data_IF_747405077747
#
_entry.id   IF_747405077747
#
_cell.length_a   1.000
_cell.length_b   1.000
_cell.length_c   1.000
_cell.angle_alpha   90.00
_cell.angle_beta   90.00
_cell.angle_gamma   90.00
#
_symmetry.space_group_name_H-M   'P 1'
#
loop_
_entity.id
_entity.type
_entity.pdbx_description
1 polymer ?
#
# COMPACT_ATOMS: atom_id res chain seq x y z
N UNK A 1 -4.31 -5.93 -9.45
CA UNK A 1 -4.47 -5.51 -10.37
C UNK A 1 -5.10 -4.32 -10.49
N UNK A 2 -5.71 -3.99 -9.53
CA UNK A 2 -6.96 -2.85 -9.16
C UNK A 2 -6.10 -1.71 -8.77
N UNK A 3 -4.92 -2.12 -8.08
CA UNK A 3 -3.81 -1.27 -7.74
C UNK A 3 -3.04 -0.31 -9.47
N UNK A 4 -3.29 -1.20 -10.25
CA UNK A 4 -2.43 -0.69 -11.34
C UNK A 4 -2.81 0.12 -12.45
N UNK A 5 -4.47 0.07 -11.97
CA UNK A 5 -5.65 0.98 -12.64
C UNK A 5 -5.55 2.11 -12.37
N UNK A 6 -5.31 2.39 -10.80
CA UNK A 6 -5.48 3.61 -10.48
C UNK A 6 -4.28 4.49 -10.65
N UNK A 7 -3.54 3.85 -11.18
CA UNK A 7 -1.49 4.79 -11.35
C UNK A 7 -2.35 6.27 -12.32
N UNK A 8 -1.78 7.50 -11.71
CA UNK A 8 -2.19 8.62 -12.65
C UNK A 8 -3.37 9.51 -11.80
N UNK A 9 -3.89 8.78 -10.64
CA UNK A 9 -5.03 9.13 -10.10
C UNK A 9 -4.53 10.31 -8.90
N UNK A 10 -5.03 11.39 -8.62
CA UNK A 10 -4.17 12.75 -8.28
C UNK A 10 -4.34 12.28 -6.66
N UNK A 11 -3.35 12.84 -5.99
CA UNK A 11 -3.18 12.75 -4.66
C UNK A 11 -4.07 13.90 -3.81
N UNK A 12 -4.79 12.87 -2.63
CA UNK A 12 -5.56 14.40 -1.77
C UNK A 12 -5.73 13.80 -0.64
N UNK A 13 -4.76 14.29 0.28
CA UNK A 13 -5.01 14.37 1.89
C UNK A 13 -6.31 14.10 2.14
N UNK A 14 -6.59 12.82 2.90
CA UNK A 14 -7.72 12.60 3.85
C UNK A 14 -8.66 11.42 2.59
N UNK A 15 -8.18 11.48 1.11
CA UNK A 15 -8.94 11.05 0.00
C UNK A 15 -9.05 9.71 -0.30
N UNK A 16 -10.07 9.15 -0.46
CA UNK A 16 -10.17 7.19 -0.82
C UNK A 16 -11.29 7.15 -1.94
N UNK A 17 -11.64 7.74 -3.02
CA UNK A 17 -12.13 7.62 -3.67
C UNK A 17 -11.21 7.97 -5.34
N UNK A 18 -11.29 7.18 -6.58
CA UNK A 18 -10.37 7.47 -7.72
C UNK A 18 -11.16 9.19 -8.03
N UNK A 19 -12.63 9.80 -7.91
CA UNK A 19 -13.06 11.12 -8.57
C UNK A 19 -12.72 12.10 -7.10
N UNK A 20 -12.15 11.99 -5.82
CA UNK A 20 -11.83 12.99 -5.14
C UNK A 20 -10.45 12.64 -5.12
N UNK A 21 -9.18 11.33 -5.66
CA UNK A 21 -8.51 11.23 -5.02
C UNK A 21 -8.09 10.44 -4.14
N UNK A 22 -6.58 10.02 -3.49
CA UNK A 22 -6.34 9.70 -2.60
C UNK A 22 -5.04 9.72 -1.72
N UNK A 23 -4.74 9.81 -0.74
CA UNK A 23 -4.01 9.30 0.58
C UNK A 23 -3.16 8.08 0.43
N UNK A 24 -2.38 8.10 1.22
CA UNK A 24 -1.70 6.30 1.20
C UNK A 24 -2.72 5.40 1.56
N UNK A 25 -3.34 5.29 2.91
CA UNK A 25 -4.17 4.68 3.15
C UNK A 25 -5.29 4.81 3.13
N UNK A 26 -5.75 5.82 2.08
CA UNK A 26 -7.74 5.58 1.31
C UNK A 26 -7.28 4.94 0.13
N UNK A 27 -5.85 5.10 -0.75
CA UNK A 27 -5.62 3.54 -1.83
C UNK A 27 -5.64 2.65 -1.30
N UNK A 28 -5.13 2.16 -0.18
CA UNK A 28 -5.28 0.67 -0.36
C UNK A 28 -6.65 0.39 0.11
N UNK A 29 -7.59 1.31 1.17
CA UNK A 29 -8.73 0.82 1.77
C UNK A 29 -9.49 0.61 0.47
N UNK A 30 -9.43 1.25 -0.16
CA UNK A 30 -10.18 1.43 -1.79
C UNK A 30 -9.92 0.05 -2.31
N UNK A 31 -9.06 -0.12 -2.72
CA UNK A 31 -8.38 -1.25 -3.70
C UNK A 31 -8.88 -2.33 -2.63
N UNK A 32 -8.90 -2.79 -1.75
CA UNK A 32 -8.66 -3.89 -0.56
C UNK A 32 -10.46 -4.18 -0.40
N UNK A 33 -11.43 -3.01 -0.54
CA UNK A 33 -12.34 -2.98 -0.32
C UNK A 33 -13.23 -3.56 -1.84
N UNK A 34 -12.88 -2.81 -2.92
CA UNK A 34 -13.61 -3.14 -4.05
C UNK A 34 -12.94 -4.41 -4.79
N UNK A 35 -11.74 -4.66 -4.33
CA UNK A 35 -11.37 -6.38 -5.18
C UNK A 35 -11.46 -7.21 -4.15
N UNK A 36 -11.90 -7.25 -2.96
CA UNK A 36 -11.18 -8.29 -1.97
C UNK A 36 -12.91 -8.03 -0.98
N UNK A 37 -13.29 -6.94 -0.12
CA UNK A 37 -14.58 -7.04 0.07
C UNK A 37 -14.04 -6.60 1.47
N UNK A 38 -12.63 -6.68 1.85
CA UNK A 38 -12.11 -6.34 2.84
C UNK A 38 -12.08 -4.44 3.48
N UNK A 39 -12.55 -4.38 4.72
CA UNK A 39 -12.49 -3.38 5.26
C UNK A 39 -10.66 -2.99 5.82
N UNK A 40 -10.35 -1.79 5.35
CA UNK A 40 -8.75 -2.11 6.59
C UNK A 40 -9.06 -0.41 7.40
N UNK A 41 -8.79 -0.58 7.95
CA UNK A 41 -8.23 0.45 8.91
C UNK A 41 -7.55 1.64 8.08
N UNK A 42 -8.01 2.91 8.60
CA UNK A 42 -7.70 4.39 7.88
C UNK A 42 -6.62 4.73 8.02
N UNK A 43 -5.89 4.66 8.74
CA UNK A 43 -4.32 5.28 8.60
C UNK A 43 -3.40 3.90 8.66
N UNK A 44 -2.19 4.47 7.88
CA UNK A 44 -1.22 4.18 7.77
C UNK A 44 -0.18 3.11 9.28
N UNK A 45 -0.54 4.43 10.51
CA UNK A 45 -0.14 3.37 11.97
C UNK A 45 -1.19 2.25 11.82
N UNK A 46 -2.09 2.37 11.72
CA UNK A 46 -3.04 1.23 12.14
C UNK A 46 -3.07 0.06 11.16
N UNK A 47 -2.73 0.62 10.00
CA UNK A 47 -1.89 -0.87 8.76
C UNK A 47 -1.37 -1.44 9.17
N UNK A 48 -0.13 -0.64 9.45
CA UNK A 48 1.03 -1.70 10.25
C UNK A 48 0.93 -2.15 11.18
N UNK A 49 0.39 -1.69 12.01
CA UNK A 49 -0.47 -2.28 13.17
C UNK A 49 -1.22 -3.77 13.71
N UNK A 50 -1.95 -3.95 12.53
CA UNK A 50 -2.83 -4.67 12.02
C UNK A 50 -2.12 -6.19 12.57
N UNK A 51 -2.61 -6.97 13.14
CA UNK A 51 -2.52 -8.68 13.40
C UNK A 51 -2.75 -9.69 12.40
N UNK A 52 -1.85 -9.04 11.64
CA UNK A 52 -1.65 -10.66 9.96
C UNK A 52 0.08 -10.38 10.05
N UNK A 53 -0.48 -11.81 9.05
CA UNK A 53 1.11 -12.36 8.78
C UNK A 53 2.18 -11.83 8.22
N UNK A 54 3.13 -10.97 8.68
CA UNK A 54 4.39 -10.14 8.41
C UNK A 54 5.31 -11.17 6.92
N UNK A 55 5.51 -10.58 5.91
CA UNK A 55 5.96 -10.70 5.14
C UNK A 55 7.51 -10.69 4.89
N UNK A 56 8.90 -11.12 4.79
CA UNK A 56 9.79 -10.81 4.53
C UNK A 56 9.86 -10.23 3.19
N UNK A 57 11.05 -9.69 2.78
CA UNK A 57 11.12 -8.89 1.75
C UNK A 57 11.05 -9.60 0.46
N UNK A 58 11.97 -11.01 0.78
CA UNK A 58 11.78 -11.79 -0.26
C UNK A 58 11.06 -12.77 -0.89
N UNK A 59 10.15 -12.36 0.20
CA UNK A 59 8.76 -13.58 -0.40
C UNK A 59 7.54 -12.88 -0.49
N UNK A 60 7.64 -11.79 -1.13
CA UNK A 60 6.55 -10.69 -1.49
C UNK A 60 5.96 -11.21 -1.89
N UNK A 61 4.28 -11.12 -2.52
CA UNK A 61 3.65 -11.28 -3.29
C UNK A 61 2.54 -10.19 -3.84
N UNK A 62 2.35 -10.22 -5.02
CA UNK A 62 1.06 -9.25 -5.32
C UNK A 62 0.71 -9.39 -4.69
N UNK A 63 -0.80 -7.96 -3.48
CA UNK A 63 -1.43 -7.83 -2.79
C UNK A 63 -0.84 -7.53 -1.76
N UNK A 64 0.30 -7.80 -0.90
CA UNK A 64 1.11 -7.56 0.19
C UNK A 64 1.16 -5.76 0.22
N UNK A 65 1.24 -5.47 1.49
CA UNK A 65 1.10 -4.02 2.03
C UNK A 65 2.69 -3.97 2.39
N UNK A 66 3.41 -2.95 2.22
CA UNK A 66 4.90 -2.26 2.22
C UNK A 66 5.02 -1.03 2.92
N UNK A 67 5.70 -0.96 4.01
CA UNK A 67 5.42 0.05 4.88
C UNK A 67 7.16 0.43 4.64
N UNK A 68 6.83 2.06 5.08
CA UNK A 68 8.12 2.79 5.37
C UNK A 68 7.88 3.96 6.10
N UNK A 69 9.47 4.40 6.12
CA UNK A 69 9.21 5.36 7.24
C UNK A 69 10.33 6.82 6.31
N UNK A 70 9.82 7.47 5.85
CA UNK A 70 9.74 8.57 5.04
C UNK A 70 10.36 9.89 5.82
N UNK A 71 9.60 9.91 6.73
CA UNK A 71 9.60 11.28 7.45
C UNK A 71 11.38 11.33 8.58
N UNK A 72 12.73 10.86 7.78
CA UNK A 72 13.34 10.79 8.79
C UNK A 72 13.27 10.06 9.79
N UNK A 73 12.52 9.23 10.70
CA UNK A 73 12.67 8.21 11.42
C UNK A 73 12.21 6.86 11.46
N UNK A 74 12.51 5.98 12.64
CA UNK A 74 11.97 4.63 12.12
C UNK A 74 10.29 4.13 12.19
N UNK A 75 9.54 5.18 12.43
CA UNK A 75 7.90 5.03 12.35
C UNK A 75 7.25 4.94 11.23
N UNK A 76 6.52 4.30 10.88
CA UNK A 76 6.12 3.89 9.76
C UNK A 76 4.98 5.45 9.14
N UNK A 77 5.30 6.20 8.21
CA UNK A 77 4.86 7.42 7.62
C UNK A 77 4.10 6.95 5.96
N UNK A 78 4.64 5.92 5.87
CA UNK A 78 3.77 5.55 4.27
C UNK A 78 3.90 4.12 3.98
N UNK A 79 2.79 3.65 3.02
CA UNK A 79 2.35 2.81 2.28
C UNK A 79 2.02 2.38 1.34
N UNK A 80 1.89 0.97 0.43
CA UNK A 80 1.97 0.90 -0.71
C UNK A 80 1.28 -0.36 -0.91
N UNK A 81 1.00 -0.62 -2.31
CA UNK A 81 0.84 -2.48 -2.30
C UNK A 81 1.51 -3.15 -3.10
N UNK A 82 2.37 -4.11 -3.17
CA UNK A 82 3.11 -4.42 -3.52
C UNK A 82 2.39 -5.40 -5.53
N UNK A 83 2.67 -5.23 -6.02
CA UNK A 83 2.46 -5.70 -7.27
C UNK A 83 3.35 -6.98 -8.26
N UNK A 84 4.12 -7.23 -7.75
CA UNK A 84 4.84 -8.24 -8.17
C UNK A 84 6.24 -7.29 -8.73
N UNK A 85 7.15 -8.09 -9.53
CA UNK A 85 8.71 -7.87 -10.13
C UNK A 85 9.05 -7.10 -9.29
N UNK A 86 9.37 -6.69 -7.75
CA UNK A 86 9.75 -5.64 -6.99
C UNK A 86 8.93 -4.35 -7.04
N UNK A 87 8.13 -4.15 -7.54
CA UNK A 87 7.49 -2.98 -7.80
C UNK A 87 5.82 -2.69 -6.62
N UNK A 88 5.97 -1.31 -6.30
CA UNK A 88 4.53 -1.28 -5.70
C UNK A 88 3.82 0.20 -5.74
N UNK A 89 2.56 -0.15 -6.25
CA UNK A 89 1.52 1.11 -6.09
C UNK A 89 2.00 1.85 -5.25
N UNK A 90 1.12 3.29 -4.79
CA UNK A 90 1.33 3.91 -3.64
C UNK A 90 0.48 5.69 -4.13
N UNK A 91 0.47 6.25 -3.22
CA UNK A 91 0.08 7.71 -3.59
C UNK A 91 1.16 8.58 -2.43
N UNK A 92 2.15 8.89 -2.85
CA UNK A 92 2.89 9.28 -2.32
C UNK A 92 3.00 10.92 -1.68
N UNK A 93 2.29 11.65 -2.14
CA UNK A 93 2.39 13.23 -1.71
C UNK A 93 1.17 14.31 -2.25
N UNK A 94 1.17 15.27 -1.27
CA UNK A 94 0.27 16.25 -2.05
C UNK A 94 0.63 16.76 -3.20
N UNK A 95 -0.08 17.14 -4.18
CA UNK A 95 0.22 17.78 -5.58
C UNK A 95 0.87 16.87 -6.67
N UNK A 96 1.07 15.24 -6.12
CA UNK A 96 1.55 14.03 -7.20
C UNK A 96 0.50 13.27 -7.10
N UNK A 97 0.59 11.84 -7.93
CA UNK A 97 -0.67 11.00 -8.29
C UNK A 97 -0.09 9.99 -7.90
N UNK A 98 -1.00 8.85 -7.69
CA UNK A 98 -0.83 7.70 -7.01
C UNK A 98 0.41 7.06 -8.63
N UNK A 99 1.28 6.32 -8.00
CA UNK A 99 2.19 5.99 -8.90
C UNK A 99 2.89 4.57 -8.74
N UNK A 100 3.74 3.48 -9.67
CA UNK A 100 4.32 2.81 -9.73
C UNK A 100 5.81 3.00 -9.31
N UNK A 101 6.66 2.82 -8.53
CA UNK A 101 7.41 2.34 -8.03
C UNK A 101 8.37 1.46 -7.81
N UNK A 102 10.14 1.25 -7.57
CA UNK A 102 10.61 0.29 -7.37
C UNK A 102 11.14 -0.06 -6.38
N UNK A 103 10.95 -1.00 -5.74
CA UNK A 103 11.64 -1.49 -3.70
C UNK A 103 12.91 -1.15 -4.55
N UNK A 104 14.37 -1.35 -5.24
CA UNK A 104 14.96 -1.67 -5.44
C UNK A 104 15.99 -0.53 -5.68
N UNK A 105 15.03 0.81 -6.09
CA UNK A 105 15.50 2.29 -6.25
C UNK A 105 16.11 2.58 -4.97
N UNK A 106 17.30 3.04 -4.60
CA UNK A 106 17.95 3.59 -3.97
C UNK A 106 17.29 4.64 -2.38
N UNK A 107 16.20 5.84 -2.90
CA UNK A 107 15.65 5.84 -1.93
C UNK A 107 14.56 4.87 -1.05
N UNK A 108 13.64 4.36 -2.09
CA UNK A 108 12.57 3.22 -1.40
C UNK A 108 13.50 1.71 -0.38
N UNK A 109 14.48 1.26 -1.26
CA UNK A 109 15.32 0.30 -0.29
C UNK A 109 15.85 0.73 1.01
N UNK A 110 16.26 2.65 0.96
CA UNK A 110 16.54 3.08 2.04
C UNK A 110 15.57 3.26 3.02
N UNK A 111 14.60 3.52 2.85
CA UNK A 111 13.71 3.89 4.01
C UNK A 111 12.37 2.64 4.09
N UNK A 112 12.90 1.50 3.70
CA UNK A 112 11.48 0.50 3.40
C UNK A 112 11.69 -0.68 4.92
N UNK A 113 10.55 -0.61 5.68
CA UNK A 113 10.53 -1.20 6.84
C UNK A 113 10.25 -2.43 6.78
N UNK A 114 8.77 -2.72 6.58
CA UNK A 114 8.35 -4.05 6.50
C UNK A 114 7.06 -4.34 5.67
N UNK A 115 6.45 -5.69 5.62
CA UNK A 115 5.18 -5.91 4.65
C UNK A 115 4.50 -6.24 5.81
N UNK A 116 3.22 -7.08 5.06
CA UNK A 116 2.27 -7.96 5.51
C UNK A 116 1.21 -7.70 4.57
N UNK A 117 0.85 -9.60 4.75
CA UNK A 117 -0.05 -9.84 4.26
C UNK A 117 -1.61 -9.90 4.66
N UNK A 118 -2.28 -9.15 3.89
CA UNK A 118 -3.78 -9.21 4.49
C UNK A 118 -4.14 -10.10 3.69
N UNK A 119 -4.12 -10.33 1.91
CA UNK A 119 -5.25 -11.62 1.43
C UNK A 119 -4.56 -12.91 1.74
N UNK A 120 -5.37 -13.44 2.70
CA UNK A 120 -4.35 -15.31 2.98
C UNK A 120 -5.03 -16.17 2.19
N UNK A 121 -5.26 -17.40 2.07
CA UNK A 121 -5.57 -18.68 1.73
C UNK A 121 -7.00 -18.26 2.10
N UNK A 122 -7.36 -18.48 3.55
CA UNK A 122 -8.39 -18.53 4.00
C UNK A 122 -9.71 -17.50 2.97
N UNK A 123 -8.78 -16.13 3.39
CA UNK A 123 -9.70 -14.61 2.58
C UNK A 123 -10.02 -14.92 1.31
N UNK A 124 -9.31 -15.30 0.74
CA UNK A 124 -9.20 -16.14 -1.33
C UNK A 124 -9.79 -17.23 -1.36
N UNK A 125 -10.38 -17.85 -0.67
CA UNK A 125 -11.63 -19.12 -0.60
C UNK A 125 -12.80 -18.32 -0.19
N UNK A 126 -13.51 -17.42 0.77
CA UNK A 126 -14.20 -17.07 0.84
C UNK A 126 -14.61 -15.29 0.06
N UNK A 127 -14.73 -15.07 -0.96
CA UNK A 127 -15.31 -14.07 -1.70
C UNK A 127 -16.56 -13.74 -1.08
#
# INVERSE_FOLDING_TARGET
>A
FRALGLVGTPYRYGGNTPDGGFDCSGLIGYVYRDAAGISLPRSTRELSAMRTPDVRRDALKSGDLVFFATNGGRAVSHAGIYVGDGRFVHAPSTGGTVRLDSLTSGYWQGVYLDAKRVITPELARNP
#
